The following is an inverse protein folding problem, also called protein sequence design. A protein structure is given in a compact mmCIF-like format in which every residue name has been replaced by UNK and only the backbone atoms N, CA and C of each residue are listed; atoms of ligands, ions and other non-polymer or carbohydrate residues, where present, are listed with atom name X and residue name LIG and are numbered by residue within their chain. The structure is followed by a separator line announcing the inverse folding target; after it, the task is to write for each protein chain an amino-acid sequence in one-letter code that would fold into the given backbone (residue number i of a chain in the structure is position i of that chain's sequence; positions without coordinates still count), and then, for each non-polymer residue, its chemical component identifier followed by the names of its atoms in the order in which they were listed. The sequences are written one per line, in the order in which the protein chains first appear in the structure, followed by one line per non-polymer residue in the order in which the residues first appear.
data_IF_856541204312
#
_entry.id   IF_856541204312
#
_cell.length_a   1.000
_cell.length_b   1.000
_cell.length_c   1.000
_cell.angle_alpha   90.00
_cell.angle_beta   90.00
_cell.angle_gamma   90.00
#
_symmetry.space_group_name_H-M   'P 1'
#
loop_
_entity.id
_entity.type
_entity.pdbx_description
1 polymer ?
#
# COMPACT_ATOMS: atom_id res chain seq x y z
N UNK A 1 8.49 -16.17 -15.58
CA UNK A 1 7.25 -15.59 -15.25
C UNK A 1 7.49 -14.43 -16.26
N UNK A 2 5.83 -14.31 -16.91
CA UNK A 2 5.79 -13.46 -18.15
C UNK A 2 5.56 -12.01 -18.17
N UNK A 3 5.19 -11.52 -19.41
CA UNK A 3 5.28 -10.21 -19.64
C UNK A 3 4.00 -9.77 -18.26
N UNK A 4 4.39 -8.39 -17.64
CA UNK A 4 3.71 -7.60 -16.45
C UNK A 4 2.13 -7.33 -17.75
N UNK A 5 1.52 -8.09 -17.30
CA UNK A 5 -0.31 -8.11 -17.48
C UNK A 5 -1.00 -7.40 -16.61
N UNK A 6 -0.98 -6.24 -17.36
CA UNK A 6 -2.22 -5.53 -16.66
C UNK A 6 -3.52 -5.39 -17.17
N UNK A 7 -4.30 -5.76 -16.52
CA UNK A 7 -5.71 -6.02 -16.67
C UNK A 7 -5.99 -4.78 -16.44
N UNK A 8 -6.88 -3.69 -17.51
CA UNK A 8 -6.92 -2.11 -17.06
C UNK A 8 -8.29 -2.31 -16.14
N UNK A 9 -9.76 -3.44 -16.19
CA UNK A 9 -10.65 -2.99 -15.66
C UNK A 9 -10.31 -3.64 -14.63
N UNK A 10 -9.44 -4.82 -14.08
CA UNK A 10 -9.18 -5.18 -12.78
C UNK A 10 -8.31 -4.21 -12.03
N UNK A 11 -7.64 -3.11 -12.52
CA UNK A 11 -6.70 -1.91 -12.12
C UNK A 11 -7.60 -1.05 -11.79
N UNK A 12 -8.68 -0.58 -12.53
CA UNK A 12 -9.87 0.60 -12.55
C UNK A 12 -11.17 0.49 -11.29
N UNK A 13 -11.47 -0.85 -10.80
CA UNK A 13 -12.11 -1.83 -9.84
C UNK A 13 -10.98 -1.52 -8.92
N UNK A 14 -9.58 -1.77 -8.45
CA UNK A 14 -8.99 -1.43 -7.38
C UNK A 14 -8.37 0.17 -7.04
N UNK A 15 -8.89 0.53 -7.89
CA UNK A 15 -8.72 2.09 -8.19
C UNK A 15 -9.70 2.40 -7.40
N UNK A 16 -10.92 2.75 -7.77
CA UNK A 16 -12.31 3.07 -7.64
C UNK A 16 -12.35 2.64 -6.19
N UNK A 17 -12.22 1.12 -5.48
CA UNK A 17 -12.08 0.37 -4.22
C UNK A 17 -10.89 1.02 -3.35
N UNK A 18 -9.86 1.60 -4.03
CA UNK A 18 -9.18 2.43 -3.34
C UNK A 18 -9.49 3.80 -2.72
N UNK A 19 -10.48 4.37 -3.92
CA UNK A 19 -10.62 6.06 -3.78
C UNK A 19 -11.91 5.88 -2.95
N UNK A 20 -13.04 5.00 -3.23
CA UNK A 20 -13.48 4.36 -2.16
C UNK A 20 -13.46 4.27 -0.75
N UNK A 21 -12.91 3.62 -0.31
CA UNK A 21 -12.32 3.09 1.02
C UNK A 21 -11.43 4.15 2.12
N UNK A 22 -10.73 5.70 1.32
CA UNK A 22 -10.06 6.84 1.74
C UNK A 22 -11.47 7.72 2.21
N UNK A 23 -12.34 7.69 1.54
CA UNK A 23 -13.48 8.19 1.64
C UNK A 23 -14.34 7.55 2.80
N UNK A 24 -14.15 6.18 3.10
CA UNK A 24 -15.36 5.68 4.12
C UNK A 24 -14.72 5.58 5.60
N UNK A 25 -12.88 5.59 5.80
CA UNK A 25 -12.26 5.15 6.24
C UNK A 25 -12.18 6.86 6.99
N UNK A 26 -11.98 7.85 6.28
CA UNK A 26 -12.07 9.44 6.67
C UNK A 26 -13.31 9.57 7.35
N UNK A 27 -14.33 9.11 6.67
CA UNK A 27 -15.89 9.62 7.47
C UNK A 27 -16.43 8.88 8.81
N UNK A 28 -16.08 7.44 8.92
CA UNK A 28 -15.84 6.52 10.02
C UNK A 28 -14.71 7.07 11.06
N UNK A 29 -13.60 7.39 10.96
CA UNK A 29 -12.51 8.54 11.70
C UNK A 29 -13.51 9.59 12.11
N UNK A 30 -13.72 10.68 11.23
CA UNK A 30 -14.57 11.68 11.83
C UNK A 30 -15.94 11.57 12.71
N UNK A 31 -16.33 10.42 12.18
CA UNK A 31 -17.82 10.15 13.43
C UNK A 31 -17.81 9.67 14.51
N UNK A 32 -16.14 8.60 14.52
CA UNK A 32 -15.78 8.15 16.09
C UNK A 32 -15.38 9.10 16.82
N UNK A 33 -14.97 10.38 16.27
CA UNK A 33 -14.78 11.37 17.16
C UNK A 33 -15.93 12.05 17.89
N UNK A 34 -16.83 12.25 17.19
CA UNK A 34 -18.46 12.20 17.82
C UNK A 34 -19.06 11.25 18.63
N UNK A 35 -18.66 10.43 18.69
CA UNK A 35 -19.60 9.26 19.10
C UNK A 35 -19.24 9.29 20.65
N UNK A 36 -20.92 9.63 21.72
CA UNK A 36 -20.77 9.85 22.76
C UNK A 36 -20.36 8.59 23.53
N UNK A 37 -19.59 9.23 25.01
CA UNK A 37 -18.63 8.59 25.99
C UNK A 37 -19.76 7.21 26.18
N UNK A 38 -20.68 6.97 26.42
CA UNK A 38 -21.69 6.12 26.32
C UNK A 38 -21.32 5.15 25.39
N UNK A 39 -21.59 5.55 24.36
CA UNK A 39 -21.28 3.93 23.14
C UNK A 39 -20.17 2.89 23.36
N UNK A 40 -20.63 1.73 23.10
CA UNK A 40 -20.00 0.46 23.24
C UNK A 40 -18.69 0.46 22.47
N UNK A 41 -18.85 1.18 21.24
CA UNK A 41 -17.89 1.37 20.63
C UNK A 41 -16.81 2.25 20.74
N UNK A 42 -16.93 3.12 22.01
CA UNK A 42 -15.80 3.70 22.22
C UNK A 42 -15.60 3.85 23.63
N UNK A 43 -15.93 2.96 24.60
CA UNK A 43 -15.81 2.35 25.73
C UNK A 43 -14.63 1.14 25.90
N UNK A 44 -14.91 0.35 24.36
CA UNK A 44 -13.93 -0.47 24.74
C UNK A 44 -13.07 -1.18 23.56
N UNK A 45 -11.66 -0.42 24.02
CA UNK A 45 -10.74 -0.72 23.07
C UNK A 45 -10.43 -2.12 22.41
N UNK A 46 -11.37 -3.01 22.80
CA UNK A 46 -11.23 -4.58 22.28
C UNK A 46 -12.06 -4.73 21.31
N UNK A 47 -13.57 -4.27 21.63
CA UNK A 47 -14.28 -4.05 20.73
C UNK A 47 -13.85 -3.19 19.38
N UNK A 48 -13.46 -1.92 19.65
CA UNK A 48 -12.99 -1.32 18.14
C UNK A 48 -11.97 -2.00 17.61
N UNK A 49 -10.79 -2.60 18.15
CA UNK A 49 -10.22 -3.91 17.74
C UNK A 49 -10.42 -5.13 16.75
N UNK A 50 -11.67 -5.38 17.19
CA UNK A 50 -11.91 -6.49 16.48
C UNK A 50 -13.38 -5.75 15.43
N UNK A 51 -14.14 -4.92 15.65
CA UNK A 51 -14.89 -4.34 14.49
C UNK A 51 -13.33 -3.76 13.74
N UNK A 52 -12.19 -3.35 13.97
CA UNK A 52 -11.69 -2.87 12.94
C UNK A 52 -10.52 -3.95 11.85
N UNK A 53 -10.69 -4.79 12.69
CA UNK A 53 -9.89 -6.39 12.24
C UNK A 53 -10.83 -6.84 11.00
N UNK A 54 -12.21 -6.65 11.56
CA UNK A 54 -13.22 -7.64 10.53
C UNK A 54 -13.36 -6.71 9.33
N UNK A 55 -13.67 -5.43 9.27
CA UNK A 55 -13.39 -4.50 8.72
C UNK A 55 -12.44 -4.34 7.93
N UNK A 56 -11.06 -4.19 8.14
CA UNK A 56 -10.12 -4.65 7.30
C UNK A 56 -9.87 -6.25 6.50
N UNK A 57 -10.53 -7.25 6.85
CA UNK A 57 -10.10 -8.60 6.90
C UNK A 57 -11.14 -8.58 5.62
N UNK A 58 -12.56 -8.50 5.27
CA UNK A 58 -13.58 -7.87 4.50
C UNK A 58 -13.07 -6.94 3.14
N UNK A 59 -12.25 -5.81 3.41
CA UNK A 59 -11.64 -5.20 2.58
C UNK A 59 -10.48 -5.79 1.73
N UNK A 60 -9.26 -6.45 2.38
CA UNK A 60 -8.78 -7.55 1.57
C UNK A 60 -9.82 -8.53 0.83
N UNK A 61 -10.09 -8.98 1.55
CA UNK A 61 -11.52 -10.17 0.68
C UNK A 61 -11.86 -9.62 -0.42
N UNK A 62 -12.37 -8.39 -0.37
CA UNK A 62 -12.91 -7.80 -1.81
C UNK A 62 -11.70 -7.49 -2.67
N UNK A 63 -10.44 -6.62 -2.40
CA UNK A 63 -9.35 -6.78 -3.23
C UNK A 63 -8.91 -8.10 -3.71
N UNK A 64 -8.53 -8.83 -3.08
CA UNK A 64 -8.53 -10.52 -3.79
C UNK A 64 -9.54 -11.24 -4.46
N UNK A 65 -10.82 -11.12 -4.34
CA UNK A 65 -12.27 -11.18 -5.14
C UNK A 65 -12.35 -10.45 -6.61
N UNK A 66 -11.40 -9.32 -6.21
CA UNK A 66 -11.71 -8.08 -7.87
C UNK A 66 -10.30 -9.26 -8.72
N UNK A 67 -9.04 -9.51 -8.25
CA UNK A 67 -8.26 -9.97 -8.85
C UNK A 67 -8.31 -11.56 -9.14
N UNK A 68 -9.50 -12.07 -8.40
CA UNK A 68 -9.41 -13.90 -9.18
C UNK A 68 -10.92 -13.42 -9.59
N UNK A 69 -11.77 -12.92 -9.44
CA UNK A 69 -13.07 -12.97 -10.25
C UNK A 69 -13.69 -12.32 -11.56
N UNK A 70 -12.58 -11.03 -12.13
CA UNK A 70 -12.48 -10.35 -12.94
C UNK A 70 -11.82 -10.98 -14.29
N UNK A 71 -12.39 -11.09 -15.65
CA UNK A 71 -12.56 -11.92 -16.55
C UNK A 71 -11.12 -10.94 -17.23
N UNK A 72 -10.15 -12.10 -17.57
CA UNK A 72 -8.84 -10.97 -18.16
C UNK A 72 -9.18 -10.41 -19.62
N UNK A 73 -10.12 -9.49 -19.43
CA UNK A 73 -10.19 -8.42 -20.84
C UNK A 73 -9.51 -7.12 -20.80
N UNK A 74 -9.01 -6.85 -22.18
CA UNK A 74 -7.81 -5.11 -21.97
C UNK A 74 -7.19 -5.69 -21.11
N UNK A 75 -6.32 -6.68 -21.60
CA UNK A 75 -4.90 -6.86 -21.16
C UNK A 75 -3.84 -6.01 -21.52
N UNK A 76 -3.40 -5.00 -21.24
CA UNK A 76 -1.84 -4.27 -21.84
C UNK A 76 -0.66 -5.48 -21.22
N UNK A 77 0.19 -5.75 -22.16
CA UNK A 77 1.27 -6.29 -22.02
C UNK A 77 2.54 -5.42 -21.93
N UNK A 78 2.99 -5.27 -21.08
CA UNK A 78 4.40 -4.71 -20.59
C UNK A 78 5.16 -5.63 -20.53
N UNK A 79 6.50 -5.66 -21.79
CA UNK A 79 7.40 -6.31 -21.68
C UNK A 79 8.94 -5.79 -21.01
N UNK A 80 9.60 -6.72 -20.51
CA UNK A 80 10.79 -5.98 -20.44
C UNK A 80 11.26 -5.24 -21.19
N UNK A 81 12.42 -3.63 -21.59
CA UNK A 81 12.71 -2.89 -20.05
C UNK A 81 11.53 -2.29 -19.66
N UNK A 82 10.58 -1.81 -20.33
CA UNK A 82 9.15 -1.51 -20.29
C UNK A 82 8.66 -1.01 -19.31
N UNK A 83 8.68 -2.58 -18.05
CA UNK A 83 7.65 -2.25 -17.08
C UNK A 83 8.83 -1.97 -15.94
N UNK A 84 10.01 -1.83 -16.12
CA UNK A 84 10.85 -1.84 -15.08
C UNK A 84 11.10 -0.14 -15.21
N UNK A 85 11.10 0.45 -16.75
CA UNK A 85 11.79 1.90 -16.85
C UNK A 85 10.23 2.80 -15.85
N UNK A 86 9.01 1.72 -16.11
CA UNK A 86 7.51 2.71 -15.92
C UNK A 86 7.65 2.52 -14.52
N UNK A 87 8.02 1.81 -13.75
CA UNK A 87 7.92 1.57 -12.33
C UNK A 87 9.18 2.64 -11.59
N UNK A 88 10.29 2.83 -12.18
CA UNK A 88 11.47 3.31 -12.24
C UNK A 88 10.90 5.02 -12.24
N UNK A 89 10.14 5.15 -12.77
CA UNK A 89 9.47 6.82 -13.51
C UNK A 89 8.24 6.96 -12.37
N UNK A 90 7.31 6.32 -11.97
CA UNK A 90 6.51 6.41 -10.84
C UNK A 90 7.04 6.90 -9.44
N UNK A 91 8.52 5.98 -9.10
CA UNK A 91 9.30 6.41 -7.58
C UNK A 91 9.52 7.40 -7.91
N UNK A 92 10.08 8.21 -9.08
CA UNK A 92 10.59 9.19 -9.07
C UNK A 92 9.77 10.21 -8.92
N UNK A 93 8.26 10.42 -9.41
CA UNK A 93 7.30 11.29 -9.54
C UNK A 93 7.32 11.55 -8.14
N UNK A 94 6.72 10.02 -7.46
CA UNK A 94 6.56 10.23 -5.94
C UNK A 94 7.03 10.63 -5.32
N UNK A 95 8.60 10.81 -5.41
CA UNK A 95 9.35 11.14 -4.38
C UNK A 95 10.29 12.44 -5.04
N UNK A 96 10.31 12.94 -6.12
CA UNK A 96 9.91 14.51 -6.33
C UNK A 96 9.07 15.18 -5.76
N UNK A 97 7.78 14.55 -5.93
CA UNK A 97 6.56 15.41 -5.63
C UNK A 97 6.82 15.55 -3.80
N UNK A 98 7.19 14.86 -3.36
CA UNK A 98 7.35 14.89 -1.32
C UNK A 98 8.35 15.88 -1.19
N UNK A 99 9.25 15.84 -2.07
CA UNK A 99 10.54 16.27 -2.23
C UNK A 99 10.44 18.13 -2.55
N UNK A 100 9.69 18.03 -3.28
CA UNK A 100 9.24 19.57 -3.98
C UNK A 100 8.80 20.07 -3.23
N UNK A 101 7.32 19.59 -2.90
CA UNK A 101 5.97 19.68 -1.87
C UNK A 101 6.13 20.38 -0.22
N UNK A 102 7.18 19.52 -0.30
CA UNK A 102 8.25 19.74 1.18
C UNK A 102 6.84 18.98 2.27
N UNK A 103 6.59 18.26 1.83
CA UNK A 103 5.35 17.09 2.68
C UNK A 103 5.91 16.18 3.35
N UNK A 104 6.25 16.94 4.51
CA UNK A 104 7.23 15.89 5.63
C UNK A 104 6.13 14.92 6.43
N UNK A 105 4.60 14.93 6.36
CA UNK A 105 3.94 14.14 6.67
C UNK A 105 4.24 12.65 5.81
N UNK A 106 4.24 13.16 4.80
CA UNK A 106 4.72 11.65 3.58
C UNK A 106 5.91 11.24 3.56
N UNK A 107 6.99 11.37 4.58
CA UNK A 107 8.63 11.43 4.68
C UNK A 107 8.33 10.23 5.45
N UNK A 108 7.18 9.74 6.12
CA UNK A 108 6.81 8.20 7.08
C UNK A 108 7.01 7.11 6.12
N UNK A 109 6.38 7.55 4.82
CA UNK A 109 5.15 6.31 3.93
C UNK A 109 6.63 6.08 3.26
N UNK A 110 7.83 7.13 2.34
CA UNK A 110 8.39 6.85 2.02
C UNK A 110 9.73 5.43 1.87
N UNK A 111 10.02 5.21 3.23
CA UNK A 111 10.86 3.70 3.05
C UNK A 111 10.23 3.08 2.58
N UNK A 112 9.06 2.89 2.79
CA UNK A 112 7.67 1.71 2.74
C UNK A 112 7.46 1.69 0.85
N UNK A 113 7.53 2.68 0.41
CA UNK A 113 7.47 2.93 -1.32
C UNK A 113 8.29 2.26 -1.74
N UNK A 114 9.73 2.83 -1.13
CA UNK A 114 10.89 2.76 -1.81
C UNK A 114 11.32 1.12 -1.71
N UNK A 115 10.70 0.62 -0.74
CA UNK A 115 11.03 -0.97 -0.37
C UNK A 115 10.09 -1.90 -1.20
N UNK A 116 9.20 -1.37 -1.48
CA UNK A 116 8.37 -2.15 -2.13
C UNK A 116 8.35 -1.99 -3.79
N UNK A 117 9.02 -1.00 -4.16
CA UNK A 117 9.64 -0.75 -5.35
C UNK A 117 10.97 -1.64 -5.87
N UNK A 118 11.74 -1.37 -4.81
CA UNK A 118 12.72 -2.17 -5.19
C UNK A 118 12.75 -3.62 -5.03
N UNK A 119 11.67 -4.73 -4.32
CA UNK A 119 11.62 -5.92 -4.21
C UNK A 119 10.42 -5.78 -5.98
N UNK A 120 9.44 -4.93 -6.36
CA UNK A 120 8.27 -5.26 -7.66
C UNK A 120 9.88 -4.80 -8.77
N UNK A 121 11.16 -3.88 -8.72
CA UNK A 121 11.93 -4.23 -9.65
C UNK A 121 12.71 -5.45 -9.95
N UNK A 122 13.30 -5.95 -9.09
CA UNK A 122 13.62 -7.10 -8.79
C UNK A 122 12.89 -8.42 -8.93
N UNK A 123 11.61 -8.40 -8.94
CA UNK A 123 11.06 -9.78 -9.87
C UNK A 123 11.13 -9.39 -10.90
N UNK A 124 11.31 -8.33 -11.83
CA UNK A 124 11.04 -8.03 -13.29
C UNK A 124 12.08 -7.96 -14.17
N UNK A 125 13.64 -7.45 -13.33
CA UNK A 125 15.02 -8.26 -14.20
C UNK A 125 15.23 -9.60 -14.14
N UNK A 126 15.39 -10.22 -15.18
CA UNK A 126 15.55 -11.65 -15.01
C UNK A 126 16.89 -12.34 -14.84
N UNK A 127 18.09 -11.36 -14.81
CA UNK A 127 19.41 -11.56 -14.33
C UNK A 127 19.19 -11.21 -12.44
N UNK A 128 18.39 -10.69 -12.22
CA UNK A 128 18.16 -10.55 -10.77
C UNK A 128 17.53 -11.60 -10.03
N UNK A 129 16.23 -12.08 -10.74
CA UNK A 129 15.37 -13.27 -10.68
C UNK A 129 15.84 -14.73 -10.52
N UNK A 130 16.85 -14.79 -11.55
CA UNK A 130 17.61 -16.53 -11.15
C UNK A 130 18.57 -16.18 -10.32
N UNK A 131 19.11 -15.15 -9.66
CA UNK A 131 19.87 -15.05 -8.43
C UNK A 131 19.16 -15.24 -7.34
N UNK A 132 18.35 -14.43 -7.19
CA UNK A 132 17.64 -14.94 -6.04
C UNK A 132 16.87 -15.66 -5.99
N UNK A 133 16.08 -16.11 -7.03
CA UNK A 133 14.85 -17.67 -6.73
C UNK A 133 13.54 -17.01 -6.66
N UNK A 134 12.27 -17.39 -7.52
CA UNK A 134 11.24 -17.03 -7.27
C UNK A 134 10.33 -16.94 -6.09
N UNK A 135 11.09 -18.05 -5.18
CA UNK A 135 10.66 -18.58 -3.96
C UNK A 135 11.22 -17.06 -3.02
N UNK A 136 12.22 -17.02 -3.05
CA UNK A 136 13.03 -16.58 -2.01
C UNK A 136 12.72 -14.74 -2.20
N UNK A 137 11.73 -14.46 -3.70
CA UNK A 137 11.01 -13.16 -3.91
C UNK A 137 10.22 -12.83 -3.02
N UNK A 138 9.32 -13.77 -2.66
CA UNK A 138 7.73 -13.79 -1.81
C UNK A 138 8.49 -13.62 -0.71
N UNK A 139 9.30 -14.17 0.27
CA UNK A 139 9.51 -13.50 1.18
C UNK A 139 10.12 -12.80 1.32
N UNK A 140 11.00 -11.93 0.69
CA UNK A 140 11.70 -10.58 0.02
C UNK A 140 10.63 -9.43 0.25
N UNK A 141 9.55 -10.32 -0.41
CA UNK A 141 8.38 -9.05 -0.85
C UNK A 141 7.55 -8.66 0.95
N UNK A 142 7.66 -9.79 1.29
CA UNK A 142 6.83 -10.21 3.01
C UNK A 142 7.39 -9.27 4.19
N UNK A 143 9.18 -9.53 3.65
CA UNK A 143 10.31 -8.71 4.42
C UNK A 143 9.96 -7.32 4.72
N UNK A 144 10.56 -7.04 3.16
CA UNK A 144 10.36 -5.38 2.55
C UNK A 144 8.57 -4.58 2.89
N UNK A 145 7.58 -5.63 2.89
CA UNK A 145 6.69 -5.08 3.23
C UNK A 145 6.49 -4.60 5.54
N UNK A 146 7.07 -5.77 5.93
CA UNK A 146 6.57 -5.80 7.25
C UNK A 146 8.21 -4.48 7.42
N UNK A 147 9.44 -4.45 7.09
CA UNK A 147 9.91 -3.84 7.40
C UNK A 147 9.97 -2.19 7.31
N UNK A 148 9.39 -1.90 5.70
CA UNK A 148 9.14 -0.66 5.55
C UNK A 148 8.00 -0.04 6.29
N UNK A 149 6.97 -1.02 6.64
CA UNK A 149 5.99 -0.67 7.50
C UNK A 149 6.23 -0.43 8.97
N UNK A 150 7.36 -1.10 9.63
CA UNK A 150 8.17 -0.77 10.95
C UNK A 150 8.63 0.30 11.07
N UNK A 151 9.32 0.81 9.76
CA UNK A 151 10.15 2.00 10.00
C UNK A 151 9.48 3.14 9.79
N UNK A 152 8.02 2.87 8.59
CA UNK A 152 6.96 3.79 9.25
C UNK A 152 6.70 3.99 10.52
N UNK A 153 5.81 3.37 11.15
CA UNK A 153 5.77 3.62 12.39
C UNK A 153 6.82 4.43 13.43
N UNK A 154 8.30 3.62 12.61
CA UNK A 154 9.14 4.24 14.18
C UNK A 154 9.68 5.99 13.53
N UNK A 155 9.65 5.99 12.47
CA UNK A 155 9.61 7.44 11.72
C UNK A 155 8.60 8.20 12.36
N UNK A 156 7.29 8.13 12.16
CA UNK A 156 6.29 8.76 12.20
C UNK A 156 6.09 8.92 13.88
N UNK A 157 6.55 8.02 14.38
CA UNK A 157 6.52 8.17 16.51
C UNK A 157 7.85 9.49 16.28
N UNK A 158 8.85 9.57 15.98
CA UNK A 158 9.87 10.38 15.88
C UNK A 158 9.47 11.76 15.55
N UNK A 159 8.66 11.92 14.55
CA UNK A 159 7.92 12.79 14.12
C UNK A 159 6.92 14.01 15.09
N UNK A 160 5.82 12.84 15.19
CA UNK A 160 5.10 13.72 16.19
C UNK A 160 5.92 13.99 17.16
N UNK A 161 6.53 13.34 17.92
CA UNK A 161 7.62 13.64 19.28
C UNK A 161 7.87 14.93 19.08
N UNK A 162 8.34 15.46 18.12
CA UNK A 162 9.13 16.78 17.37
C UNK A 162 8.03 17.86 17.62
N UNK A 163 7.02 17.44 16.70
CA UNK A 163 6.00 17.95 16.50
C UNK A 163 5.49 18.78 17.96
N UNK A 164 5.20 17.62 18.87
CA UNK A 164 4.43 17.87 20.45
C UNK A 164 5.88 18.57 21.27
N UNK A 165 6.93 19.07 20.59
CA UNK A 165 7.59 19.88 21.93
C UNK A 165 7.95 21.00 21.04
N UNK A 166 7.51 21.43 20.23
CA UNK A 166 7.26 22.93 18.81
C UNK A 166 6.40 23.59 19.81
#
# INVERSE_FOLDING_TARGET
MGPLKINVVEYLLIALLSVGMVVIVFEAVHKSIYLNGNNPVRKSKIVQFIIGTIFFACIIGIFVAISMLTPPIWIIKLTYPGDVILMLTFVAIFLGWIIMGKKRELYSITPFVVLMAAVGILQRIPVLLAIVGSSNIKFLAAGAAIGGFLINIIWGRIEMKKIARD
#
